data_IF_268053954442
#
_entry.id   IF_268053954442
#
_cell.length_a   1.000
_cell.length_b   1.000
_cell.length_c   1.000
_cell.angle_alpha   90.00
_cell.angle_beta   90.00
_cell.angle_gamma   90.00
#
_symmetry.space_group_name_H-M   'P 1'
#
loop_
_entity.id
_entity.type
_entity.pdbx_description
1 polymer ?
#
# COMPACT_ATOMS: atom_id res chain seq x y z
N UNK A 1 33.57 -12.59 -2.56
CA UNK A 1 32.62 -12.10 -1.88
C UNK A 1 31.76 -13.08 -1.15
N UNK A 2 31.23 -14.37 -1.86
CA UNK A 2 30.60 -15.32 -1.46
C UNK A 2 31.20 -15.88 0.01
N UNK A 3 32.76 -15.48 0.25
CA UNK A 3 33.53 -16.11 1.56
C UNK A 3 33.29 -15.35 2.44
N UNK A 4 33.29 -13.58 2.34
CA UNK A 4 32.34 -12.54 3.30
C UNK A 4 30.95 -13.11 3.97
N UNK A 5 30.59 -13.53 3.10
CA UNK A 5 28.45 -13.27 3.63
C UNK A 5 28.89 -14.91 4.34
N UNK A 6 29.69 -16.00 4.14
CA UNK A 6 29.42 -17.30 4.65
C UNK A 6 30.00 -17.30 6.24
N UNK A 7 31.24 -16.19 6.48
CA UNK A 7 31.58 -16.02 7.95
C UNK A 7 31.12 -14.90 8.85
N UNK A 8 30.38 -14.04 7.98
CA UNK A 8 29.01 -12.87 9.09
C UNK A 8 28.33 -13.51 9.28
N UNK A 9 27.75 -14.56 9.16
CA UNK A 9 26.62 -15.38 9.52
C UNK A 9 26.58 -16.43 10.15
N UNK A 10 27.92 -16.38 10.65
CA UNK A 10 28.09 -18.26 10.93
C UNK A 10 28.72 -17.95 12.43
N UNK A 11 28.00 -18.71 13.46
CA UNK A 11 28.17 -18.72 14.64
C UNK A 11 27.70 -17.77 15.81
N UNK A 12 27.03 -17.40 15.07
CA UNK A 12 25.89 -16.30 15.83
C UNK A 12 25.10 -17.09 17.06
N UNK A 13 24.57 -16.05 17.53
CA UNK A 13 23.84 -16.39 18.83
C UNK A 13 22.58 -15.90 19.29
N UNK A 14 21.88 -16.75 20.23
CA UNK A 14 20.38 -15.67 20.27
C UNK A 14 20.51 -14.20 20.65
N UNK A 15 21.77 -13.83 21.09
CA UNK A 15 21.92 -12.21 21.74
C UNK A 15 22.51 -11.54 20.28
N UNK A 16 22.93 -12.07 19.40
CA UNK A 16 23.06 -11.05 18.43
C UNK A 16 22.11 -10.41 17.39
N UNK A 17 22.54 -9.29 16.62
CA UNK A 17 21.81 -8.90 15.96
C UNK A 17 21.93 -8.59 14.38
N UNK A 18 21.56 -9.49 13.37
CA UNK A 18 21.43 -8.72 12.31
C UNK A 18 21.22 -7.99 11.57
N UNK A 19 21.63 -6.91 11.03
CA UNK A 19 21.05 -5.55 10.56
C UNK A 19 21.25 -5.91 8.74
N UNK A 20 20.40 -5.93 8.18
CA UNK A 20 19.92 -6.16 7.00
C UNK A 20 20.16 -4.72 6.04
N UNK A 21 20.50 -4.54 5.08
CA UNK A 21 20.13 -3.06 4.89
C UNK A 21 19.84 -3.62 3.23
N UNK A 22 19.05 -3.48 2.53
CA UNK A 22 18.04 -3.95 1.04
C UNK A 22 17.85 -2.82 0.40
N UNK A 23 18.44 -2.70 -0.67
CA UNK A 23 18.07 -1.86 -1.80
C UNK A 23 17.79 -2.78 -3.55
N UNK A 24 17.12 -1.40 -4.23
CA UNK A 24 17.29 -2.04 -5.57
C UNK A 24 18.59 -2.81 -6.40
N UNK A 25 18.38 -3.76 -7.09
CA UNK A 25 19.85 -4.55 -7.65
C UNK A 25 20.46 -5.76 -6.37
N UNK A 26 19.54 -5.97 -5.20
CA UNK A 26 20.30 -6.91 -4.45
C UNK A 26 20.39 -8.32 -5.12
N UNK A 27 19.06 -8.90 -5.93
CA UNK A 27 18.97 -10.15 -6.30
C UNK A 27 20.51 -10.47 -7.30
N UNK A 28 20.82 -9.61 -7.93
CA UNK A 28 22.53 -9.83 -8.94
C UNK A 28 23.86 -9.31 -7.78
N UNK A 29 23.44 -8.37 -6.82
CA UNK A 29 24.48 -8.40 -6.40
C UNK A 29 25.31 -9.26 -5.25
N UNK A 30 23.46 -9.71 -4.55
CA UNK A 30 23.61 -10.59 -3.26
C UNK A 30 22.76 -12.17 -4.05
N UNK A 31 23.99 -12.53 -4.78
CA UNK A 31 23.92 -14.25 -5.03
C UNK A 31 24.76 -15.31 -4.41
N UNK A 32 24.53 -16.20 -3.74
CA UNK A 32 25.30 -17.30 -3.19
C UNK A 32 24.57 -18.99 -3.73
N UNK A 33 25.14 -19.42 -4.63
CA UNK A 33 24.49 -20.61 -5.23
C UNK A 33 24.85 -21.70 -4.58
N UNK A 34 23.88 -22.79 -4.34
CA UNK A 34 24.09 -24.10 -3.81
C UNK A 34 24.81 -24.68 -4.16
N UNK A 35 25.27 -26.00 -3.57
CA UNK A 35 26.30 -26.50 -3.87
C UNK A 35 26.48 -27.64 -5.24
N UNK A 36 27.46 -27.08 -6.14
CA UNK A 36 27.50 -27.76 -7.66
C UNK A 36 27.08 -26.89 -8.81
N UNK A 37 26.18 -25.83 -8.52
CA UNK A 37 25.55 -25.19 -9.29
C UNK A 37 26.61 -23.63 -9.35
N UNK A 38 26.76 -23.74 -10.77
CA UNK A 38 27.49 -22.72 -11.26
C UNK A 38 27.09 -21.13 -11.30
N UNK A 39 27.74 -19.86 -11.88
CA UNK A 39 26.99 -18.43 -12.50
C UNK A 39 26.69 -18.90 -13.49
N UNK A 40 27.43 -19.71 -14.40
CA UNK A 40 26.86 -20.53 -15.80
C UNK A 40 26.17 -20.87 -15.90
N UNK A 41 25.77 -21.56 -15.13
CA UNK A 41 24.63 -22.68 -15.05
C UNK A 41 23.26 -21.37 -14.38
N UNK A 42 23.32 -21.07 -13.85
CA UNK A 42 22.20 -19.48 -13.25
C UNK A 42 21.84 -19.02 -14.35
N UNK A 43 23.04 -18.32 -14.94
CA UNK A 43 22.79 -17.58 -16.74
C UNK A 43 22.24 -18.23 -17.83
N UNK A 44 22.61 -19.61 -17.61
CA UNK A 44 22.05 -20.71 -18.83
C UNK A 44 20.39 -20.13 -18.69
N UNK A 45 20.46 -21.02 -17.37
CA UNK A 45 18.89 -21.12 -16.84
C UNK A 45 18.36 -19.64 -17.29
N UNK A 46 18.50 -18.47 -16.84
CA UNK A 46 17.81 -17.28 -16.99
C UNK A 46 17.60 -16.78 -18.10
N UNK A 47 18.89 -17.53 -19.09
CA UNK A 47 18.22 -16.85 -20.40
C UNK A 47 17.07 -18.12 -21.06
N UNK A 48 17.01 -19.27 -20.91
CA UNK A 48 16.13 -20.13 -21.56
C UNK A 48 14.91 -19.67 -20.50
N UNK A 49 14.56 -19.12 -19.76
CA UNK A 49 13.40 -19.16 -19.00
C UNK A 49 12.92 -17.43 -19.64
N UNK A 50 14.19 -16.40 -19.93
CA UNK A 50 13.60 -15.13 -20.19
C UNK A 50 12.86 -15.55 -21.96
N UNK A 51 13.86 -16.58 -22.62
CA UNK A 51 13.43 -17.10 -24.48
C UNK A 51 12.06 -17.06 -24.06
N UNK A 52 11.57 -18.17 -23.35
CA UNK A 52 10.25 -18.51 -23.07
C UNK A 52 9.34 -17.63 -22.80
N UNK A 53 9.39 -16.90 -22.01
CA UNK A 53 8.22 -15.96 -22.00
C UNK A 53 7.80 -15.92 -19.90
N UNK A 54 8.80 -16.39 -19.75
CA UNK A 54 8.43 -17.27 -18.01
C UNK A 54 8.63 -15.42 -16.92
N UNK A 55 7.16 -15.72 -16.52
CA UNK A 55 6.79 -14.61 -15.55
C UNK A 55 8.36 -14.34 -14.64
N UNK A 56 8.36 -12.80 -13.75
CA UNK A 56 8.95 -12.56 -12.98
C UNK A 56 9.20 -13.83 -12.11
N UNK A 57 7.53 -13.43 -11.30
CA UNK A 57 7.40 -14.78 -10.15
C UNK A 57 8.03 -15.93 -10.60
N UNK A 58 7.62 -16.79 -11.66
CA UNK A 58 9.08 -18.09 -11.88
C UNK A 58 9.57 -18.46 -11.70
N UNK A 59 10.40 -16.76 -13.12
CA UNK A 59 11.60 -17.00 -12.75
C UNK A 59 12.62 -17.16 -11.14
N UNK A 60 12.07 -16.20 -10.29
CA UNK A 60 12.02 -16.17 -8.95
C UNK A 60 11.77 -17.43 -8.27
N UNK A 61 11.19 -17.70 -8.46
CA UNK A 61 10.26 -19.47 -7.87
C UNK A 61 11.72 -20.11 -8.07
N UNK A 62 12.34 -20.45 -9.67
CA UNK A 62 13.63 -20.95 -9.57
C UNK A 62 14.91 -20.38 -9.09
N UNK A 63 14.78 -19.24 -8.76
CA UNK A 63 16.11 -18.44 -8.46
C UNK A 63 16.15 -18.68 -7.14
N UNK A 64 14.90 -18.32 -6.10
CA UNK A 64 15.05 -19.20 -5.06
C UNK A 64 15.53 -20.57 -4.92
N UNK A 65 15.06 -21.26 -5.11
CA UNK A 65 16.08 -23.00 -5.46
C UNK A 65 17.12 -23.17 -5.63
N UNK A 66 17.60 -22.29 -6.30
CA UNK A 66 19.10 -22.74 -6.39
C UNK A 66 20.03 -21.64 -5.50
N UNK A 67 19.62 -21.20 -4.68
CA UNK A 67 20.39 -19.90 -4.16
C UNK A 67 20.22 -20.32 -2.01
N UNK A 68 21.37 -19.92 -1.99
CA UNK A 68 21.69 -20.14 -0.35
C UNK A 68 21.36 -19.03 0.37
N UNK A 69 20.78 -18.06 -0.34
CA UNK A 69 20.79 -16.28 0.47
C UNK A 69 19.43 -16.03 -0.11
N UNK A 70 18.61 -16.34 -1.11
CA UNK A 70 17.47 -16.03 -1.69
C UNK A 70 15.95 -16.46 -0.91
N UNK A 71 14.67 -16.17 -1.06
CA UNK A 71 13.88 -17.21 -0.22
C UNK A 71 13.83 -17.56 0.92
N UNK A 72 14.40 -16.43 1.77
CA UNK A 72 13.82 -16.62 3.43
C UNK A 72 15.77 -17.12 3.86
N UNK A 73 16.55 -17.73 2.94
CA UNK A 73 17.47 -18.47 3.00
C UNK A 73 18.63 -17.25 4.03
N UNK A 74 18.74 -15.92 3.25
CA UNK A 74 19.44 -15.24 4.65
C UNK A 74 19.11 -15.25 6.11
N UNK A 75 17.86 -15.46 6.13
CA UNK A 75 16.96 -14.96 7.58
C UNK A 75 17.80 -16.56 8.31
N UNK A 76 17.34 -17.76 7.52
CA UNK A 76 17.98 -19.21 7.99
C UNK A 76 19.24 -19.07 8.44
N UNK A 77 20.40 -18.74 7.45
CA UNK A 77 21.92 -18.59 7.78
C UNK A 77 22.09 -17.80 8.88
N UNK A 78 21.03 -16.63 9.25
CA UNK A 78 21.46 -15.79 10.68
C UNK A 78 20.90 -16.23 11.75
N UNK A 79 20.55 -17.65 11.55
CA UNK A 79 19.52 -18.39 13.00
C UNK A 79 21.32 -18.97 14.01
N UNK A 80 20.68 -18.89 14.99
CA UNK A 80 19.63 -18.05 16.05
C UNK A 80 19.03 -16.56 15.97
N UNK A 81 20.43 -15.76 15.59
CA UNK A 81 20.26 -14.78 16.06
C UNK A 81 18.88 -13.37 15.40
N UNK A 82 18.84 -12.59 16.05
CA UNK A 82 17.84 -11.65 15.68
C UNK A 82 17.81 -10.84 14.04
N UNK A 83 16.96 -10.77 13.16
CA UNK A 83 17.45 -10.49 11.84
C UNK A 83 16.43 -9.23 12.08
N UNK A 84 16.75 -8.10 11.51
CA UNK A 84 16.15 -6.44 11.04
C UNK A 84 16.40 -6.39 9.80
N UNK A 85 15.68 -6.26 8.60
CA UNK A 85 15.92 -5.36 7.21
C UNK A 85 15.44 -4.56 7.42
N UNK A 86 16.00 -3.50 6.94
CA UNK A 86 15.53 -2.18 6.33
C UNK A 86 15.43 -1.93 4.68
N UNK A 87 14.52 -1.72 4.32
CA UNK A 87 13.86 -2.58 2.75
C UNK A 87 13.91 -1.05 1.74
N UNK A 88 14.52 -0.32 1.19
CA UNK A 88 14.34 0.63 -0.04
C UNK A 88 13.94 0.09 -1.45
N UNK A 89 12.61 -0.18 -1.59
CA UNK A 89 11.69 -0.45 -2.44
C UNK A 89 11.83 0.02 -3.63
N UNK A 90 12.09 -0.86 -5.17
CA UNK A 90 12.26 -0.19 -6.05
C UNK A 90 10.80 -0.81 -6.89
N UNK A 91 9.86 -1.83 -6.12
CA UNK A 91 9.31 -2.54 -6.32
C UNK A 91 7.76 -2.36 -6.38
N UNK A 92 6.86 -2.28 -7.05
CA UNK A 92 5.94 -2.06 -7.18
C UNK A 92 4.82 -2.68 -6.35
N UNK A 93 3.91 -1.72 -5.17
CA UNK A 93 3.74 -2.78 -4.06
C UNK A 93 4.01 -3.08 -2.87
N UNK A 94 5.64 -3.19 -2.94
CA UNK A 94 6.80 -3.44 -2.29
C UNK A 94 6.70 -4.85 -1.50
N UNK A 95 6.41 -5.84 -2.48
CA UNK A 95 6.03 -7.36 -1.95
C UNK A 95 7.46 -8.11 -1.35
N UNK A 96 7.50 -8.15 -0.01
CA UNK A 96 8.79 -8.78 0.32
C UNK A 96 9.74 -10.00 -0.26
N UNK A 97 8.63 -10.83 -1.10
CA UNK A 97 9.80 -12.30 -1.55
C UNK A 97 10.10 -11.68 -2.80
N UNK A 98 9.46 -10.63 -3.61
CA UNK A 98 10.58 -9.98 -4.70
C UNK A 98 11.35 -9.43 -4.91
N UNK A 99 11.06 -8.13 -3.63
CA UNK A 99 12.16 -7.44 -3.38
C UNK A 99 13.72 -8.16 -3.04
N UNK A 100 14.66 -7.72 -4.02
CA UNK A 100 15.93 -8.84 -3.66
C UNK A 100 15.89 -10.21 -3.82
N UNK A 101 14.75 -10.61 -4.55
CA UNK A 101 14.45 -12.38 -4.36
C UNK A 101 13.85 -12.81 -2.89
N UNK A 102 13.75 -12.23 -1.84
CA UNK A 102 13.39 -12.47 -0.30
C UNK A 102 14.55 -12.89 0.22
N UNK A 103 15.08 -11.98 0.17
CA UNK A 103 16.34 -12.61 1.11
C UNK A 103 15.67 -13.16 3.11
N UNK A 104 14.97 -12.32 3.54
CA UNK A 104 14.51 -12.43 4.70
C UNK A 104 12.95 -12.57 4.75
N UNK A 105 12.06 -13.08 3.89
CA UNK A 105 11.04 -12.74 3.67
C UNK A 105 10.61 -14.44 3.27
N UNK A 106 9.43 -15.19 3.55
CA UNK A 106 8.82 -16.69 3.46
C UNK A 106 8.94 -17.02 1.83
N UNK A 107 9.41 -17.82 1.33
CA UNK A 107 8.54 -18.42 -0.17
C UNK A 107 7.67 -19.32 0.11
N UNK A 108 6.39 -19.30 -0.72
CA UNK A 108 5.42 -19.51 -0.82
C UNK A 108 5.56 -20.76 -2.04
N UNK A 109 7.15 -20.75 -2.73
CA UNK A 109 6.65 -21.84 -4.04
C UNK A 109 7.49 -22.71 -3.40
N UNK A 110 7.39 -23.84 -4.11
CA UNK A 110 8.29 -25.48 -3.74
C UNK A 110 9.25 -25.40 -5.35
N UNK A 111 10.11 -26.58 -4.43
CA UNK A 111 10.50 -27.64 -5.81
C UNK A 111 9.97 -28.32 -6.56
N UNK A 112 8.67 -28.57 -6.22
CA UNK A 112 7.18 -29.42 -7.22
C UNK A 112 6.68 -28.34 -7.97
N UNK A 113 6.82 -26.78 -7.37
CA UNK A 113 6.80 -25.55 -8.17
C UNK A 113 7.77 -24.97 -9.54
N UNK A 114 8.87 -25.28 -9.04
CA UNK A 114 10.10 -25.69 -10.16
C UNK A 114 10.00 -26.38 -11.07
N UNK A 115 9.15 -27.60 -10.67
CA UNK A 115 10.04 -28.61 -12.05
C UNK A 115 8.58 -28.63 -12.82
N UNK A 116 7.43 -28.39 -12.46
CA UNK A 116 5.91 -28.24 -12.52
C UNK A 116 6.24 -26.77 -13.87
N UNK A 117 6.72 -25.71 -13.42
CA UNK A 117 7.17 -24.07 -14.55
C UNK A 117 8.31 -25.10 -15.52
N UNK A 118 9.10 -25.71 -15.61
CA UNK A 118 10.14 -25.91 -15.88
C UNK A 118 9.24 -27.16 -17.48
N UNK A 119 8.42 -28.17 -16.76
CA UNK A 119 7.75 -28.91 -17.51
C UNK A 119 6.67 -28.35 -18.34
N UNK A 120 6.48 -26.86 -18.12
CA UNK A 120 5.17 -26.01 -18.86
C UNK A 120 5.70 -25.76 -20.06
N UNK A 121 6.92 -25.44 -19.64
CA UNK A 121 7.61 -24.70 -20.82
C UNK A 121 9.09 -25.40 -21.70
N UNK A 122 8.92 -26.70 -21.30
CA UNK A 122 9.34 -27.67 -21.99
C UNK A 122 11.16 -27.80 -22.02
N UNK A 123 11.08 -27.25 -20.74
CA UNK A 123 12.77 -26.83 -20.41
C UNK A 123 13.13 -27.81 -19.56
N UNK A 124 12.71 -28.61 -19.22
CA UNK A 124 13.49 -30.02 -17.90
C UNK A 124 14.78 -30.23 -18.51
N UNK A 125 14.56 -30.70 -20.00
CA UNK A 125 16.01 -30.90 -20.33
C UNK A 125 17.20 -30.35 -20.98
N UNK A 126 16.61 -29.25 -21.21
CA UNK A 126 17.24 -28.21 -21.69
C UNK A 126 17.66 -27.14 -20.70
N UNK A 127 17.87 -26.91 -19.71
CA UNK A 127 18.31 -26.55 -18.27
C UNK A 127 19.96 -27.50 -17.99
N UNK A 128 20.57 -26.18 -17.30
CA UNK A 128 22.07 -27.20 -16.80
C UNK A 128 21.42 -28.37 -15.78
N UNK A 129 22.25 -29.57 -16.08
CA UNK A 129 21.92 -30.91 -15.43
C UNK A 129 22.51 -30.35 -13.44
N UNK A 130 23.16 -29.75 -13.54
CA UNK A 130 23.43 -29.78 -11.91
C UNK A 130 22.01 -28.73 -11.50
N UNK A 131 21.64 -27.83 -12.38
CA UNK A 131 20.26 -26.93 -11.38
C UNK A 131 19.06 -28.29 -11.52
N UNK A 132 18.84 -29.01 -12.58
CA UNK A 132 17.89 -30.23 -12.79
C UNK A 132 18.22 -31.04 -11.76
N UNK A 133 19.75 -31.74 -11.41
CA UNK A 133 19.96 -32.72 -10.40
C UNK A 133 19.50 -32.09 -8.74
N UNK A 134 19.60 -31.07 -8.86
CA UNK A 134 19.36 -30.36 -7.80
C UNK A 134 17.38 -30.50 -7.20
N UNK A 135 17.18 -29.58 -8.11
CA UNK A 135 15.52 -29.33 -8.21
C UNK A 135 14.76 -30.61 -8.14
N UNK A 136 15.35 -31.72 -8.40
CA UNK A 136 14.71 -33.18 -8.30
C UNK A 136 15.12 -33.86 -7.46
N UNK A 137 16.60 -33.43 -6.46
CA UNK A 137 16.68 -33.97 -4.76
C UNK A 137 15.89 -33.34 -3.94
N UNK A 138 15.79 -31.82 -4.29
CA UNK A 138 14.87 -31.08 -3.22
C UNK A 138 13.18 -32.11 -3.74
N UNK A 139 12.64 -32.06 -4.82
CA UNK A 139 11.37 -32.98 -4.84
C UNK A 139 10.90 -34.25 -4.22
N UNK A 140 12.45 -34.55 -4.10
CA UNK A 140 12.20 -35.86 -3.43
C UNK A 140 12.28 -35.57 -1.99
N UNK A 141 12.56 -34.30 -1.33
CA UNK A 141 13.27 -34.43 0.11
C UNK A 141 14.76 -34.66 0.41
N UNK A 142 15.64 -34.86 -0.28
CA UNK A 142 16.58 -35.02 0.00
C UNK A 142 17.58 -33.63 0.06
N UNK A 143 16.95 -32.49 -0.33
CA UNK A 143 17.51 -31.31 -0.24
C UNK A 143 16.27 -30.45 0.75
N UNK A 144 16.54 -29.41 2.09
CA UNK A 144 15.35 -29.10 2.16
C UNK A 144 14.91 -27.79 1.40
N UNK A 145 13.37 -27.41 1.63
CA UNK A 145 12.98 -26.69 1.19
C UNK A 145 13.68 -25.08 1.69
N UNK A 146 12.89 -23.99 0.50
CA UNK A 146 12.85 -22.77 0.84
C UNK A 146 12.09 -22.32 2.16
N UNK A 147 12.47 -21.66 3.19
CA UNK A 147 11.28 -21.58 4.84
C UNK A 147 10.33 -21.02 4.30
N UNK A 148 9.08 -21.55 4.86
CA UNK A 148 7.69 -20.91 4.42
C UNK A 148 7.28 -19.95 5.55
N UNK A 149 6.18 -19.62 5.42
CA UNK A 149 6.11 -18.59 5.97
C UNK A 149 5.09 -19.45 7.60
N UNK A 150 5.24 -20.22 7.95
CA UNK A 150 4.72 -21.12 9.28
C UNK A 150 6.14 -21.54 9.84
N UNK A 151 7.02 -20.95 9.11
CA UNK A 151 8.46 -21.67 9.70
C UNK A 151 8.80 -20.67 11.24
N UNK A 152 8.93 -21.12 12.01
CA UNK A 152 9.16 -20.39 13.61
C UNK A 152 11.02 -19.85 13.55
N UNK A 153 11.15 -19.78 12.06
CA UNK A 153 12.64 -18.67 12.06
C UNK A 153 11.92 -17.67 12.25
N UNK A 154 10.76 -16.86 11.22
CA UNK A 154 10.27 -15.67 11.08
C UNK A 154 9.85 -15.28 12.50
N UNK A 155 9.76 -15.78 13.40
CA UNK A 155 9.52 -14.84 14.84
C UNK A 155 10.60 -14.36 15.22
N UNK A 156 11.57 -14.54 14.84
CA UNK A 156 12.84 -13.62 14.86
C UNK A 156 13.45 -12.57 13.74
N UNK A 157 12.20 -12.54 12.77
CA UNK A 157 12.46 -11.43 11.46
C UNK A 157 12.20 -10.08 11.44
N UNK A 158 12.38 -9.24 11.18
CA UNK A 158 11.56 -8.09 11.12
C UNK A 158 11.81 -7.40 10.07
N UNK A 159 10.85 -7.47 8.78
CA UNK A 159 11.22 -6.87 7.74
C UNK A 159 10.45 -5.17 7.71
N UNK A 160 11.33 -4.30 7.75
CA UNK A 160 10.83 -2.53 7.32
C UNK A 160 10.66 -2.00 6.59
N UNK A 161 10.17 -1.90 5.77
CA UNK A 161 10.00 -0.71 4.62
C UNK A 161 10.40 1.03 4.99
N UNK A 162 11.14 1.01 4.65
CA UNK A 162 11.59 2.18 5.39
C UNK A 162 11.86 3.61 3.78
N UNK A 163 11.97 2.89 2.65
CA UNK A 163 11.60 3.60 2.01
C UNK A 163 10.66 2.74 0.29
N UNK A 164 9.91 3.59 -0.11
CA UNK A 164 9.42 2.82 -1.18
C UNK A 164 8.25 4.64 -2.17
N UNK A 165 7.33 4.10 -3.31
CA UNK A 165 7.34 5.03 -3.93
C UNK A 165 5.94 5.68 -3.32
N UNK A 166 5.03 4.84 -2.44
CA UNK A 166 4.16 5.57 -1.50
C UNK A 166 4.71 6.45 -0.57
N UNK A 167 5.73 6.36 0.56
CA UNK A 167 6.35 7.26 1.18
C UNK A 167 6.83 8.32 0.34
N UNK A 168 6.91 8.48 -0.83
CA UNK A 168 7.75 9.13 -1.53
C UNK A 168 6.80 10.35 -1.77
N UNK A 169 5.83 9.76 -2.12
CA UNK A 169 4.15 10.22 -3.10
C UNK A 169 3.88 11.25 -1.54
N UNK A 170 3.23 10.37 -0.17
CA UNK A 170 2.77 11.24 0.82
C UNK A 170 3.36 12.12 1.06
N UNK A 171 4.99 11.78 1.10
CA UNK A 171 6.16 12.92 1.66
C UNK A 171 5.76 14.11 0.43
N UNK A 172 5.65 13.99 -0.19
CA UNK A 172 5.66 14.94 -1.47
C UNK A 172 4.11 15.60 -1.81
N UNK A 173 3.07 14.99 -0.90
CA UNK A 173 1.73 14.85 -0.87
C UNK A 173 1.39 16.28 0.23
N UNK A 174 2.09 15.97 1.56
CA UNK A 174 2.09 16.53 2.61
C UNK A 174 2.87 17.92 2.72
N UNK A 175 3.66 17.87 1.72
CA UNK A 175 4.61 19.43 1.55
C UNK A 175 3.87 20.19 0.62
N UNK A 176 3.25 19.77 -0.64
CA UNK A 176 2.29 20.80 -1.37
C UNK A 176 1.33 21.04 -0.53
N UNK A 177 0.77 19.71 0.78
CA UNK A 177 -0.05 21.05 1.26
C UNK A 177 -0.18 21.73 2.45
N UNK A 178 1.17 21.98 3.06
CA UNK A 178 1.95 22.90 3.95
C UNK A 178 1.83 23.49 2.77
N UNK A 179 2.39 23.81 1.80
CA UNK A 179 2.67 25.23 0.65
C UNK A 179 1.04 26.02 0.31
N UNK A 180 -0.51 25.50 0.45
CA UNK A 180 -1.45 25.73 0.07
C UNK A 180 -2.08 25.00 -0.95
N UNK A 181 -1.57 23.40 -1.82
CA UNK A 181 -1.84 23.33 -2.59
C UNK A 181 -2.84 22.20 -2.29
N UNK A 182 -3.69 22.12 -2.97
CA UNK A 182 -4.78 21.25 -3.41
C UNK A 182 -4.19 20.06 -4.12
N UNK A 183 -3.85 18.87 -3.43
CA UNK A 183 -3.26 17.43 -3.23
C UNK A 183 -4.29 16.39 -4.04
N UNK A 184 -4.24 15.82 -5.25
CA UNK A 184 -5.08 15.00 -5.29
C UNK A 184 -3.96 13.44 -5.89
N UNK A 185 -3.91 12.40 -5.20
CA UNK A 185 -2.87 11.54 -5.35
C UNK A 185 -3.67 10.50 -6.26
N UNK A 186 -3.01 10.49 -7.51
CA UNK A 186 -3.73 9.57 -8.82
C UNK A 186 -3.36 7.99 -8.94
N UNK A 187 -2.29 8.03 -7.78
CA UNK A 187 -2.08 6.39 -7.57
C UNK A 187 -0.55 6.63 -7.67
N UNK A 188 -0.07 5.29 -6.78
CA UNK A 188 1.56 4.96 -6.92
C UNK A 188 1.85 3.59 -7.01
N UNK A 189 0.57 2.89 -8.42
CA UNK A 189 1.31 1.62 -9.06
C UNK A 189 0.93 1.50 -10.23
N UNK A 190 1.26 3.44 -10.96
CA UNK A 190 1.11 3.51 -12.34
C UNK A 190 2.09 2.28 -13.23
N UNK A 191 1.61 1.29 -14.05
CA UNK A 191 2.12 0.72 -15.11
C UNK A 191 1.54 1.04 -16.49
N UNK A 192 2.60 0.87 -17.52
CA UNK A 192 2.23 1.59 -18.95
C UNK A 192 3.37 2.39 -19.09
N UNK A 193 3.83 2.56 -20.24
CA UNK A 193 5.05 3.34 -20.88
C UNK A 193 4.57 4.43 -21.41
N UNK A 194 3.37 4.38 -22.15
CA UNK A 194 3.01 5.97 -22.89
C UNK A 194 2.08 6.77 -22.19
N UNK A 195 2.91 8.14 -22.40
CA UNK A 195 2.63 9.09 -21.73
C UNK A 195 0.72 9.40 -21.76
N UNK A 196 0.61 9.32 -23.21
CA UNK A 196 -0.90 9.10 -23.17
C UNK A 196 -2.35 9.02 -22.11
N UNK A 197 -1.79 7.50 -22.01
CA UNK A 197 -2.56 6.32 -20.98
C UNK A 197 -2.75 7.46 -19.46
N UNK A 198 -1.49 7.75 -19.46
CA UNK A 198 -1.26 8.71 -17.75
C UNK A 198 -2.14 10.08 -18.15
N UNK A 199 -2.03 10.54 -18.91
CA UNK A 199 -3.03 11.85 -19.27
C UNK A 199 -4.63 11.73 -19.06
N UNK A 200 -4.47 10.54 -19.91
CA UNK A 200 -6.26 10.40 -19.83
C UNK A 200 -6.90 10.02 -18.68
N UNK A 201 -5.89 9.09 -17.66
CA UNK A 201 -6.28 8.72 -16.64
C UNK A 201 -6.48 9.45 -15.20
N UNK A 202 -5.47 10.65 -15.21
CA UNK A 202 -5.19 11.98 -14.42
C UNK A 202 -6.38 12.77 -14.99
N UNK A 203 -6.90 13.21 -16.44
CA UNK A 203 -7.89 13.89 -16.59
C UNK A 203 -9.35 12.89 -16.34
N UNK A 204 -9.38 11.69 -16.53
CA UNK A 204 -10.71 10.75 -15.39
C UNK A 204 -11.26 10.99 -14.54
N UNK A 205 -9.96 10.91 -13.48
CA UNK A 205 -9.88 11.48 -11.86
C UNK A 205 -10.17 12.72 -11.62
N UNK A 206 -9.77 13.69 -12.61
CA UNK A 206 -10.17 15.46 -12.51
C UNK A 206 -11.62 15.20 -12.75
N UNK A 207 -12.41 14.58 -13.88
CA UNK A 207 -13.80 14.74 -14.28
C UNK A 207 -14.35 14.01 -13.35
N UNK A 208 -14.08 13.08 -12.29
CA UNK A 208 -14.44 12.46 -11.46
C UNK A 208 -14.78 13.16 -10.08
N UNK A 209 -13.62 13.96 -9.98
CA UNK A 209 -13.93 15.25 -8.93
C UNK A 209 -14.62 16.47 -8.69
N UNK A 210 -14.70 16.87 -10.40
CA UNK A 210 -15.71 18.21 -10.88
C UNK A 210 -16.41 18.04 -10.40
N UNK A 211 -17.06 16.41 -11.00
CA UNK A 211 -18.53 15.84 -10.65
C UNK A 211 -19.01 15.73 -9.25
N UNK A 212 -17.94 15.41 -8.43
CA UNK A 212 -18.72 15.26 -6.95
C UNK A 212 -18.95 16.68 -6.58
N UNK A 213 -17.36 17.38 -6.40
CA UNK A 213 -18.02 18.82 -6.24
C UNK A 213 -18.55 19.71 -6.25
N UNK A 214 -19.34 19.06 -7.72
CA UNK A 214 -20.28 20.28 -8.67
C UNK A 214 -21.93 19.41 -7.61
N UNK A 215 -22.42 18.22 -7.29
CA UNK A 215 -23.02 17.77 -6.73
C UNK A 215 -22.98 17.96 -5.26
N UNK A 216 -21.85 18.13 -4.50
CA UNK A 216 -22.02 18.77 -3.16
C UNK A 216 -22.20 19.94 -3.23
N UNK A 217 -21.61 21.03 -4.01
CA UNK A 217 -21.99 22.49 -4.08
C UNK A 217 -23.67 22.73 -4.38
N UNK A 218 -24.35 21.68 -5.21
CA UNK A 218 -25.59 22.05 -5.72
C UNK A 218 -26.70 21.49 -4.14
N UNK A 219 -25.96 20.66 -3.40
CA UNK A 219 -26.47 20.14 -2.41
C UNK A 219 -26.47 21.54 -1.30
N UNK A 220 -25.50 22.21 -1.12
CA UNK A 220 -25.66 23.13 0.02
C UNK A 220 -26.54 24.16 -0.87
N UNK A 221 -26.83 24.48 -1.89
CA UNK A 221 -27.23 25.48 -2.41
C UNK A 221 -28.85 24.83 -2.52
N UNK A 222 -29.40 23.78 -2.35
CA UNK A 222 -30.54 23.52 -2.33
C UNK A 222 -30.80 23.17 -0.79
N UNK A 223 -29.68 23.07 0.16
CA UNK A 223 -30.45 23.51 1.51
C UNK A 223 -30.65 24.65 1.88
N UNK A 224 -29.49 25.77 1.45
CA UNK A 224 -29.90 26.83 1.39
C UNK A 224 -31.16 28.24 1.25
N UNK A 225 -31.28 27.29 -0.35
CA UNK A 225 -32.66 27.49 -0.45
C UNK A 225 -34.06 27.02 0.51
N UNK A 226 -33.78 26.22 1.11
CA UNK A 226 -34.36 25.42 1.81
C UNK A 226 -34.78 26.60 3.24
N UNK A 227 -33.79 26.53 3.78
CA UNK A 227 -33.89 27.55 4.73
C UNK A 227 -34.13 28.94 4.14
N UNK A 228 -33.70 29.60 3.24
CA UNK A 228 -34.68 31.02 2.95
C UNK A 228 -36.39 30.84 2.47
N UNK A 229 -36.39 29.65 1.88
CA UNK A 229 -37.97 29.59 2.13
C UNK A 229 -38.64 29.62 3.43
N UNK A 230 -38.20 28.74 4.35
CA UNK A 230 -38.62 28.41 5.59
C UNK A 230 -38.64 29.96 6.19
N UNK A 231 -37.48 31.12 6.03
CA UNK A 231 -37.48 32.59 6.71
C UNK A 231 -38.75 33.22 6.23
N UNK A 232 -38.84 32.99 4.61
CA UNK A 232 -39.89 33.62 4.04
C UNK A 232 -41.37 33.60 4.80
N UNK A 233 -41.72 31.69 4.48
CA UNK A 233 -42.99 31.85 5.19
C UNK A 233 -42.78 32.01 7.09
N UNK A 234 -42.36 32.16 7.58
CA UNK A 234 -41.86 32.74 8.81
C UNK A 234 -42.24 34.44 9.23
N UNK A 235 -41.84 35.18 8.39
CA UNK A 235 -42.10 36.40 7.66
C UNK A 235 -43.67 36.18 7.56
N UNK A 236 -44.16 35.44 6.69
CA UNK A 236 -45.51 35.75 6.38
C UNK A 236 -46.57 35.56 7.51
N UNK A 237 -46.12 34.53 8.23
CA UNK A 237 -47.03 33.92 9.19
C UNK A 237 -47.55 35.29 10.26
N UNK A 238 -46.29 35.48 10.48
CA UNK A 238 -45.59 37.28 11.02
C UNK A 238 -46.86 37.81 10.75
N UNK A 239 -45.91 38.28 9.70
CA UNK A 239 -47.18 39.84 8.81
C UNK A 239 -48.82 39.28 8.85
N UNK A 240 -49.19 38.22 8.85
CA UNK A 240 -51.06 37.45 8.77
C UNK A 240 -50.85 37.64 10.52
N UNK A 241 -50.07 36.99 11.40
CA UNK A 241 -50.31 37.96 12.75
C UNK A 241 -50.41 38.91 13.23
N UNK A 242 -49.93 39.95 12.81
CA UNK A 242 -50.09 41.29 13.03
C UNK A 242 -51.27 42.20 12.30
N UNK A 243 -51.68 41.69 11.35
CA UNK A 243 -52.87 42.19 10.21
C UNK A 243 -53.94 41.65 10.78
N UNK A 244 -54.33 40.04 11.82
CA UNK A 244 -54.88 40.13 12.52
C UNK A 244 -55.68 40.59 13.78
N UNK A 245 -54.17 41.36 14.46
CA UNK A 245 -54.05 42.18 15.65
C UNK A 245 -54.99 43.68 15.34
N UNK A 246 -54.10 43.89 13.78
CA UNK A 246 -54.92 45.70 13.26
C UNK A 246 -55.81 45.57 13.31
N UNK A 247 -56.54 44.25 12.86
CA UNK A 247 -58.31 44.21 12.89
C UNK A 247 -59.09 44.83 13.90
N UNK A 248 -58.49 43.91 15.33
CA UNK A 248 -59.05 44.01 16.40
C UNK A 248 -58.84 45.90 17.13
N UNK A 249 -58.40 46.54 16.74
CA UNK A 249 -58.10 47.61 16.91
C UNK A 249 -59.29 49.29 16.39
N UNK A 250 -59.64 48.62 15.49
CA UNK A 250 -60.75 49.93 15.00
C UNK A 250 -61.99 49.72 15.15
N UNK A 251 -62.12 48.80 15.96
CA UNK A 251 -63.97 48.66 16.26
C UNK A 251 -64.66 48.65 17.51
N UNK A 252 -64.09 49.55 18.33
CA UNK A 252 -64.98 49.85 19.87
C UNK A 252 -64.73 51.26 20.10
N UNK A 253 -65.62 51.92 20.07
CA UNK A 253 -65.99 53.47 20.35
C UNK A 253 -66.99 52.81 21.45
N UNK A 254 -66.95 54.17 22.52
CA UNK A 254 -67.59 54.15 24.57
C UNK A 254 -67.35 53.11 25.08
N UNK A 255 -66.94 53.58 26.17
CA UNK A 255 -67.21 54.86 27.52
C UNK A 255 -66.46 55.25 27.80
N UNK A 256 -66.45 56.77 28.56
CA UNK A 256 -65.93 57.17 29.10
C UNK A 256 -66.35 57.89 30.57
N UNK A 257 -66.43 57.87 31.77
CA UNK A 257 -67.02 58.57 32.64
C UNK A 257 -66.34 58.43 34.27
N UNK A 258 -65.92 59.46 34.79
CA UNK A 258 -65.42 59.55 35.64
C UNK A 258 -65.55 59.29 37.24
N UNK A 259 -64.79 59.09 38.23
CA UNK A 259 -64.79 59.59 39.61
C UNK A 259 -63.56 59.68 40.05
N UNK A 260 -63.30 60.71 40.49
CA UNK A 260 -63.98 61.91 41.11
C UNK A 260 -63.09 61.46 43.25
N UNK A 261 -62.43 62.93 43.22
CA UNK A 261 -61.28 62.88 44.15
C UNK A 261 -61.97 62.71 45.67
N UNK A 262 -61.32 62.13 46.15
CA UNK A 262 -60.98 62.11 47.58
C UNK A 262 -59.75 62.22 48.49
N UNK A 263 -59.26 63.10 48.92
CA UNK A 263 -57.71 63.68 49.87
C UNK A 263 -58.02 63.09 51.10
N UNK A 264 -57.05 62.71 52.02
CA UNK A 264 -56.79 62.73 53.10
C UNK A 264 -54.48 62.74 53.42
N UNK A 265 -54.57 63.67 54.04
CA UNK A 265 -53.67 64.07 54.76
C UNK A 265 -53.16 63.05 55.54
N UNK A 266 -51.69 63.37 56.45
CA UNK A 266 -51.14 62.32 57.50
C UNK A 266 -51.00 61.01 57.45
N UNK A 267 -49.40 60.50 57.94
CA UNK A 267 -48.88 61.28 58.71
C UNK A 267 -47.22 61.17 58.31
#
# INVERSE_FOLDING_TARGET
>A
MAWAKRNLLRGLSADDLVICLVSGGGSALMEWLVEGVSLDALRALTTELLRCGATINEINALRKHISRVKGGQLARLAQPARVVALILSDVLGSPLDVIASGLTAPDSTTFADCLRILDRYGLREKIPASIRAHLERGARGESPETPKADDPLFARVTNVIIADNQIACDAAAQEAKARGYTVELVGTDLQGGERVERAERVERGERAERAKRAKRAERVERAERAKRAERVERAERAKRASRAVGWRAVNRRLFCVETGKVDARKN
#
